data_IF_416832379449
#
_entry.id   IF_416832379449
#
_cell.length_a   1.000
_cell.length_b   1.000
_cell.length_c   1.000
_cell.angle_alpha   90.00
_cell.angle_beta   90.00
_cell.angle_gamma   90.00
#
_symmetry.space_group_name_H-M   'P 1'
#
loop_
_entity.id
_entity.type
_entity.pdbx_description
1 polymer ?
#
# COMPACT_ATOMS: atom_id res chain seq x y z
N UNK A 1 10.11 -28.28 4.34
CA UNK A 1 10.96 -29.19 5.03
C UNK A 1 11.34 -30.27 3.74
N UNK A 2 10.31 -31.45 3.76
CA UNK A 2 10.36 -32.61 3.24
C UNK A 2 11.20 -31.74 1.29
N UNK A 3 10.64 -30.78 1.04
CA UNK A 3 11.45 -30.35 -0.48
C UNK A 3 12.55 -29.97 -0.24
N UNK A 4 13.12 -29.59 0.88
CA UNK A 4 14.50 -28.66 1.45
C UNK A 4 15.68 -29.71 1.20
N UNK A 5 15.13 -30.89 1.73
CA UNK A 5 15.84 -32.14 2.16
C UNK A 5 16.06 -33.49 1.24
N UNK A 6 14.74 -33.71 0.17
CA UNK A 6 14.78 -34.09 -1.07
C UNK A 6 15.28 -33.78 -1.94
N UNK A 7 15.63 -32.23 -2.13
CA UNK A 7 16.43 -31.88 -3.51
C UNK A 7 17.01 -30.81 -3.03
N UNK A 8 18.37 -31.02 -2.61
CA UNK A 8 18.85 -29.87 -1.88
C UNK A 8 19.29 -28.46 -2.90
N UNK A 9 19.21 -27.37 -2.70
CA UNK A 9 19.35 -26.53 -2.21
C UNK A 9 19.78 -25.57 -1.77
N UNK A 10 21.15 -24.46 -1.83
CA UNK A 10 21.11 -23.36 -0.59
C UNK A 10 19.85 -22.71 -0.37
N UNK A 11 19.47 -22.37 -1.48
CA UNK A 11 18.21 -21.06 -1.39
C UNK A 11 17.01 -21.78 -0.77
N UNK A 12 16.89 -23.05 -1.38
CA UNK A 12 15.20 -23.50 -0.71
C UNK A 12 16.11 -23.67 1.25
N UNK A 13 16.83 -23.83 1.28
CA UNK A 13 17.17 -24.23 3.18
C UNK A 13 16.86 -22.45 3.45
N UNK A 14 17.84 -21.48 2.64
CA UNK A 14 17.51 -20.00 3.49
C UNK A 14 16.18 -19.62 3.26
N UNK A 15 15.49 -19.80 2.27
CA UNK A 15 13.80 -19.57 1.92
C UNK A 15 12.91 -20.20 3.17
N UNK A 16 13.58 -21.37 3.66
CA UNK A 16 12.58 -22.29 4.78
C UNK A 16 12.86 -21.79 6.04
N UNK A 17 14.17 -20.85 6.36
CA UNK A 17 14.68 -20.02 7.47
C UNK A 17 13.99 -18.88 7.50
N UNK A 18 14.03 -18.42 6.26
CA UNK A 18 12.98 -16.58 6.15
C UNK A 18 11.82 -17.28 6.65
N UNK A 19 11.02 -17.99 6.02
CA UNK A 19 9.85 -18.30 6.55
C UNK A 19 9.23 -18.21 8.18
N UNK A 20 10.69 -19.30 8.80
CA UNK A 20 10.38 -19.29 10.23
C UNK A 20 10.85 -18.11 10.87
N UNK A 21 11.56 -17.13 10.24
CA UNK A 21 12.00 -16.08 11.14
C UNK A 21 10.64 -14.70 10.77
N UNK A 22 9.60 -14.86 9.49
CA UNK A 22 8.57 -14.22 9.13
C UNK A 22 7.40 -14.31 10.42
N UNK A 23 7.72 -15.42 10.95
CA UNK A 23 6.91 -15.96 12.09
C UNK A 23 7.35 -15.77 13.35
N UNK A 24 8.68 -15.45 13.60
CA UNK A 24 9.30 -14.92 14.87
C UNK A 24 9.50 -16.96 15.64
N UNK A 25 9.58 -17.75 14.63
CA UNK A 25 9.68 -18.96 15.13
C UNK A 25 11.60 -19.33 15.00
N UNK A 26 11.92 -19.79 16.41
CA UNK A 26 13.02 -20.15 16.50
C UNK A 26 13.53 -21.54 15.41
N UNK A 27 14.76 -21.85 15.05
CA UNK A 27 14.99 -23.27 13.98
C UNK A 27 15.18 -24.11 15.16
N UNK A 28 15.60 -23.85 16.10
CA UNK A 28 16.00 -25.15 17.22
C UNK A 28 14.46 -25.60 17.74
N UNK A 29 13.43 -24.44 17.69
CA UNK A 29 12.07 -25.35 18.67
C UNK A 29 11.40 -26.00 17.18
N UNK A 30 11.83 -25.94 16.11
CA UNK A 30 11.22 -26.96 14.98
C UNK A 30 12.19 -27.70 14.98
N UNK A 31 13.55 -27.99 14.48
CA UNK A 31 14.46 -28.99 14.35
C UNK A 31 16.13 -28.08 14.01
N UNK A 32 16.82 -29.09 14.59
CA UNK A 32 18.11 -28.77 14.73
C UNK A 32 18.51 -28.75 13.53
N UNK A 33 18.58 -29.62 12.32
CA UNK A 33 18.74 -29.79 11.03
C UNK A 33 18.47 -28.69 10.43
N UNK A 34 17.56 -27.94 10.44
CA UNK A 34 17.47 -26.60 10.09
C UNK A 34 18.23 -25.68 10.32
N UNK A 35 18.26 -25.86 11.97
CA UNK A 35 19.41 -24.61 12.56
C UNK A 35 21.01 -24.71 12.21
N UNK A 36 21.36 -26.35 12.02
CA UNK A 36 22.62 -26.65 11.70
C UNK A 36 23.01 -27.25 10.56
N UNK A 37 22.39 -27.13 9.31
CA UNK A 37 22.26 -28.22 8.38
C UNK A 37 23.10 -26.94 7.46
N UNK A 38 24.20 -27.07 6.22
CA UNK A 38 24.54 -25.93 5.90
C UNK A 38 24.35 -26.48 4.07
N UNK A 39 24.58 -25.98 3.55
CA UNK A 39 24.27 -26.58 1.42
C UNK A 39 26.08 -27.32 1.48
N UNK A 40 26.30 -28.30 1.08
CA UNK A 40 27.24 -28.47 0.61
C UNK A 40 27.65 -28.55 -0.78
N UNK A 41 28.75 -27.17 -0.72
CA UNK A 41 29.12 -27.03 -2.15
C UNK A 41 29.76 -28.12 -3.04
N UNK A 42 30.13 -29.02 -2.60
CA UNK A 42 31.11 -29.78 -2.99
C UNK A 42 30.12 -31.53 -3.52
N UNK A 43 29.17 -31.61 -3.25
CA UNK A 43 28.30 -32.02 -3.39
C UNK A 43 26.32 -31.65 -3.40
N UNK A 44 26.17 -31.00 -4.65
CA UNK A 44 25.09 -30.79 -4.75
C UNK A 44 23.60 -31.00 -4.39
N UNK A 45 23.84 -32.45 -4.21
CA UNK A 45 22.63 -33.21 -3.78
C UNK A 45 22.38 -33.62 -2.39
N UNK A 46 23.15 -32.60 -1.27
CA UNK A 46 23.65 -32.86 -0.17
C UNK A 46 23.91 -31.62 1.01
N UNK A 47 23.57 -31.88 2.03
CA UNK A 47 23.90 -30.35 3.34
C UNK A 47 24.67 -31.40 3.98
N UNK A 48 25.99 -31.04 5.24
CA UNK A 48 26.48 -31.08 6.26
C UNK A 48 26.30 -30.50 6.94
N UNK A 49 27.01 -30.87 8.23
CA UNK A 49 26.57 -29.80 9.78
C UNK A 49 28.17 -30.01 10.93
N UNK A 50 28.12 -29.29 11.64
CA UNK A 50 29.60 -29.92 11.92
C UNK A 50 28.91 -29.99 13.65
N UNK A 51 27.64 -30.06 13.88
CA UNK A 51 27.04 -30.54 15.35
C UNK A 51 26.67 -31.97 14.41
N UNK A 52 26.87 -33.20 15.74
CA UNK A 52 25.76 -34.44 15.37
C UNK A 52 24.34 -33.94 15.05
N UNK A 53 23.32 -34.20 14.15
CA UNK A 53 22.23 -34.42 14.08
C UNK A 53 21.94 -35.87 13.83
N UNK A 54 20.48 -36.00 14.48
CA UNK A 54 20.21 -37.31 14.05
C UNK A 54 19.86 -37.88 13.03
N UNK A 55 20.18 -39.28 12.45
CA UNK A 55 19.92 -39.86 11.23
C UNK A 55 20.85 -39.27 10.49
N UNK A 56 21.63 -38.45 10.83
CA UNK A 56 22.62 -37.78 9.84
C UNK A 56 24.30 -38.81 9.52
N UNK A 57 24.54 -39.20 8.49
CA UNK A 57 26.06 -39.98 8.48
C UNK A 57 27.36 -39.07 9.11
N UNK A 58 28.51 -39.60 9.82
CA UNK A 58 29.82 -38.72 10.36
C UNK A 58 31.09 -39.75 8.88
N UNK A 59 31.40 -38.57 8.80
CA UNK A 59 32.99 -39.02 7.83
C UNK A 59 33.76 -38.85 9.58
N UNK A 60 35.11 -39.18 9.25
CA UNK A 60 35.99 -39.48 10.16
C UNK A 60 36.29 -37.61 10.39
N UNK A 61 35.91 -36.88 9.34
CA UNK A 61 36.44 -35.24 10.01
C UNK A 61 35.76 -34.78 10.74
N UNK A 62 34.33 -35.67 11.62
CA UNK A 62 33.81 -34.83 12.41
C UNK A 62 32.38 -33.88 11.93
N UNK A 63 32.53 -34.18 10.36
CA UNK A 63 31.24 -33.64 9.75
C UNK A 63 30.03 -35.13 9.45
N UNK A 64 28.80 -34.29 9.95
CA UNK A 64 27.96 -35.20 9.68
C UNK A 64 27.40 -34.76 8.05
N UNK A 65 26.78 -35.58 7.47
CA UNK A 65 26.14 -35.23 6.02
C UNK A 65 24.75 -35.91 5.56
N UNK A 66 23.60 -34.95 4.93
CA UNK A 66 22.59 -35.83 4.57
C UNK A 66 22.60 -35.36 3.42
N UNK A 67 22.24 -36.78 2.49
CA UNK A 67 22.46 -36.25 0.84
C UNK A 67 20.91 -37.31 0.69
N UNK A 68 20.26 -36.53 -0.77
CA UNK A 68 19.11 -36.51 -0.97
C UNK A 68 18.94 -38.51 -1.20
N UNK A 69 17.67 -39.00 -1.52
CA UNK A 69 17.63 -40.04 -1.83
C UNK A 69 18.49 -41.57 -1.03
N UNK A 70 19.44 -40.59 0.36
CA UNK A 70 20.10 -42.41 1.15
C UNK A 70 19.09 -42.92 1.91
N UNK A 71 18.33 -42.02 3.10
CA UNK A 71 16.97 -42.84 3.34
C UNK A 71 16.04 -41.85 3.73
N UNK A 72 14.57 -42.46 3.06
CA UNK A 72 13.50 -42.22 3.32
C UNK A 72 12.91 -42.33 4.29
N UNK A 73 12.79 -43.27 5.16
CA UNK A 73 11.94 -43.58 6.53
C UNK A 73 13.32 -42.65 7.42
N UNK A 74 14.29 -42.36 7.52
CA UNK A 74 14.83 -41.21 8.55
C UNK A 74 14.23 -39.87 8.33
N UNK A 75 14.12 -39.37 6.95
CA UNK A 75 13.38 -38.08 7.12
C UNK A 75 11.96 -38.04 7.38
N UNK A 76 11.35 -39.05 7.33
CA UNK A 76 9.72 -39.25 7.76
C UNK A 76 9.65 -39.08 9.19
N UNK A 77 10.59 -39.63 9.81
CA UNK A 77 10.72 -40.18 11.24
C UNK A 77 11.37 -38.24 11.83
N UNK A 78 12.23 -37.17 11.03
CA UNK A 78 12.58 -36.02 10.85
C UNK A 78 11.02 -35.19 11.04
N UNK A 79 10.32 -35.64 9.47
CA UNK A 79 9.12 -35.13 9.35
C UNK A 79 7.80 -34.33 10.63
N UNK A 80 7.89 -36.10 11.31
CA UNK A 80 7.02 -36.53 12.56
C UNK A 80 7.27 -35.93 13.01
N UNK A 81 8.56 -35.40 14.20
CA UNK A 81 8.74 -35.02 14.67
C UNK A 81 8.84 -33.30 14.37
N UNK A 82 8.83 -32.88 13.54
CA UNK A 82 8.62 -31.49 13.02
C UNK A 82 7.47 -31.17 13.36
N UNK A 83 6.31 -31.97 12.98
CA UNK A 83 4.85 -31.88 12.89
C UNK A 83 4.62 -32.06 14.37
N UNK A 84 4.90 -32.03 15.34
CA UNK A 84 4.76 -32.19 16.52
C UNK A 84 5.01 -31.06 17.32
N UNK A 85 6.43 -30.87 16.94
CA UNK A 85 7.19 -29.44 17.21
C UNK A 85 5.87 -28.54 17.13
N UNK A 86 5.71 -28.03 15.46
CA UNK A 86 4.78 -26.82 14.88
C UNK A 86 3.54 -27.17 15.66
N UNK A 87 2.89 -28.38 15.84
CA UNK A 87 1.47 -28.27 16.49
C UNK A 87 1.88 -27.76 18.41
N UNK A 88 2.47 -27.52 18.81
CA UNK A 88 2.89 -27.18 20.09
C UNK A 88 2.89 -25.37 19.88
N UNK A 89 3.60 -25.21 18.99
CA UNK A 89 4.22 -24.06 18.92
C UNK A 89 3.16 -22.90 18.07
N UNK A 90 2.51 -23.44 16.92
CA UNK A 90 1.28 -23.07 16.19
C UNK A 90 -0.06 -22.52 17.51
N UNK A 91 -0.26 -23.00 18.26
CA UNK A 91 -1.14 -22.57 19.26
C UNK A 91 -0.90 -21.36 20.10
N UNK A 92 0.32 -20.75 20.25
CA UNK A 92 0.57 -19.64 21.02
C UNK A 92 -0.18 -18.51 20.25
N UNK A 93 -0.85 -17.76 21.04
CA UNK A 93 -1.53 -16.96 20.43
C UNK A 93 -0.98 -15.36 19.63
N UNK A 94 0.27 -15.38 19.69
CA UNK A 94 1.06 -14.47 18.97
C UNK A 94 1.08 -15.15 17.60
N UNK A 95 2.04 -16.14 17.74
CA UNK A 95 1.63 -16.96 16.42
C UNK A 95 0.75 -17.25 15.26
N UNK A 96 -1.07 -17.12 16.37
CA UNK A 96 -2.16 -17.56 15.44
C UNK A 96 -2.43 -16.21 15.01
N UNK A 97 -2.18 -15.02 15.44
CA UNK A 97 -2.47 -13.84 15.25
C UNK A 97 -1.79 -13.43 14.20
N UNK A 98 -0.51 -13.82 14.11
CA UNK A 98 0.50 -13.17 12.68
C UNK A 98 0.49 -14.08 11.61
N UNK A 99 -0.29 -15.24 11.68
CA UNK A 99 -0.67 -16.17 10.91
C UNK A 99 -1.96 -16.03 9.69
N UNK A 100 -3.17 -14.86 10.47
CA UNK A 100 -4.41 -14.55 10.40
C UNK A 100 -4.26 -12.81 9.46
N UNK A 101 -2.75 -12.40 9.60
CA UNK A 101 -2.13 -11.56 8.86
C UNK A 101 -2.25 -11.95 7.11
N UNK A 102 -2.90 -11.22 6.44
CA UNK A 102 -3.10 -11.71 5.17
C UNK A 102 -1.65 -11.23 4.30
N UNK A 103 -0.75 -10.24 4.90
CA UNK A 103 0.45 -9.86 4.28
C UNK A 103 1.38 -10.95 4.59
N UNK A 104 1.28 -11.53 5.99
CA UNK A 104 2.32 -12.60 6.57
C UNK A 104 2.23 -13.93 5.69
N UNK A 105 0.58 -14.10 5.25
CA UNK A 105 0.49 -15.49 4.29
C UNK A 105 1.36 -14.96 3.00
N UNK A 106 0.93 -13.83 2.39
CA UNK A 106 1.12 -13.35 0.84
C UNK A 106 2.83 -13.99 1.27
N UNK A 107 3.91 -13.34 2.17
CA UNK A 107 4.94 -14.06 2.23
C UNK A 107 5.04 -15.06 2.47
N UNK A 108 4.35 -15.79 3.21
CA UNK A 108 4.81 -17.33 3.37
C UNK A 108 4.48 -17.91 2.16
N UNK A 109 3.74 -17.68 1.21
CA UNK A 109 2.88 -18.44 0.28
C UNK A 109 4.17 -18.20 -0.95
N UNK A 110 4.87 -17.30 -0.96
CA UNK A 110 5.80 -16.97 -2.09
C UNK A 110 6.98 -17.81 -1.73
N UNK A 111 7.31 -17.63 -0.29
CA UNK A 111 8.15 -18.41 -0.09
C UNK A 111 8.50 -20.34 -0.29
N UNK A 112 7.39 -20.58 0.09
CA UNK A 112 7.19 -21.62 -0.02
C UNK A 112 6.75 -22.51 -1.30
N UNK A 113 6.39 -21.33 -1.96
CA UNK A 113 5.68 -21.50 -4.03
C UNK A 113 7.38 -21.65 -4.35
N UNK A 114 8.23 -21.12 -3.91
CA UNK A 114 9.66 -20.76 -4.24
C UNK A 114 10.69 -22.04 -4.07
N UNK A 115 10.50 -22.84 -3.03
CA UNK A 115 10.62 -23.77 -2.23
C UNK A 115 10.44 -25.40 -3.28
N UNK A 116 9.44 -25.12 -3.54
CA UNK A 116 8.27 -25.52 -4.20
C UNK A 116 9.05 -25.93 -5.77
N UNK A 117 8.83 -24.80 -6.36
CA UNK A 117 9.57 -25.06 -7.70
C UNK A 117 11.21 -24.90 -7.81
N UNK A 118 11.78 -24.91 -7.11
CA UNK A 118 13.63 -25.11 -7.32
C UNK A 118 13.39 -26.41 -7.07
N UNK A 119 12.43 -26.97 -6.08
CA UNK A 119 12.71 -29.07 -5.62
C UNK A 119 12.51 -29.73 -7.10
N UNK A 120 11.42 -28.97 -8.36
CA UNK A 120 10.75 -29.44 -9.28
C UNK A 120 12.03 -28.70 -10.77
N UNK A 121 13.41 -28.36 -10.18
CA UNK A 121 13.92 -27.63 -11.11
C UNK A 121 13.12 -26.87 -11.99
N UNK A 122 12.01 -26.42 -11.75
CA UNK A 122 11.29 -25.52 -12.82
C UNK A 122 11.09 -23.96 -12.99
N UNK A 123 12.43 -23.51 -12.05
CA UNK A 123 12.65 -21.98 -12.37
C UNK A 123 14.45 -22.01 -11.55
N UNK A 124 14.86 -21.68 -11.80
CA UNK A 124 15.85 -20.17 -11.43
C UNK A 124 16.01 -19.30 -10.45
N UNK A 125 16.13 -19.82 -9.15
CA UNK A 125 16.61 -18.56 -8.60
C UNK A 125 16.49 -17.02 -8.46
N UNK A 126 17.62 -16.94 -8.65
CA UNK A 126 18.10 -15.57 -10.05
C UNK A 126 16.69 -14.96 -10.30
N UNK A 127 16.31 -15.64 -11.02
CA UNK A 127 15.28 -14.90 -12.15
C UNK A 127 13.90 -14.50 -11.28
N UNK A 128 13.76 -15.13 -9.94
CA UNK A 128 12.55 -14.71 -9.35
C UNK A 128 12.71 -14.38 -7.66
N UNK A 129 14.17 -14.36 -7.38
CA UNK A 129 14.18 -13.80 -6.20
C UNK A 129 13.94 -11.95 -5.93
N UNK A 130 14.10 -11.33 -7.36
CA UNK A 130 13.52 -9.58 -7.57
C UNK A 130 12.62 -9.42 -6.74
N UNK A 131 11.99 -10.51 -7.78
CA UNK A 131 10.06 -10.78 -7.46
C UNK A 131 10.06 -10.66 -5.67
N UNK A 132 10.70 -11.60 -4.96
CA UNK A 132 10.57 -11.74 -3.93
C UNK A 132 11.25 -10.42 -2.78
N UNK A 133 12.16 -10.13 -3.13
CA UNK A 133 12.53 -8.89 -2.91
C UNK A 133 11.66 -7.66 -2.65
N UNK A 134 10.85 -7.46 -3.90
CA UNK A 134 10.06 -6.38 -4.20
C UNK A 134 8.44 -6.77 -3.47
N UNK A 135 8.35 -7.58 -2.79
CA UNK A 135 7.40 -7.93 -2.24
C UNK A 135 7.62 -7.58 -0.43
N UNK A 136 8.71 -7.92 -0.25
CA UNK A 136 9.22 -7.84 1.00
C UNK A 136 9.54 -6.04 1.13
N UNK A 137 10.02 -5.74 0.32
CA UNK A 137 10.21 -3.95 0.58
C UNK A 137 9.05 -3.45 0.51
N UNK A 138 7.72 -3.71 -0.24
CA UNK A 138 6.41 -3.45 -0.25
C UNK A 138 6.05 -3.84 0.88
N UNK A 139 5.84 -4.74 1.35
CA UNK A 139 4.83 -5.18 3.01
C UNK A 139 5.80 -4.32 3.71
N UNK A 140 7.06 -4.17 3.89
CA UNK A 140 7.59 -3.20 4.94
C UNK A 140 7.17 -1.74 5.13
N UNK A 141 7.03 -1.08 3.88
CA UNK A 141 5.99 0.29 3.72
C UNK A 141 4.88 -0.17 4.12
N UNK A 142 4.06 -0.95 3.97
CA UNK A 142 2.31 -1.08 4.12
C UNK A 142 2.57 -1.56 5.94
N UNK A 143 3.15 -2.48 6.15
CA UNK A 143 3.25 -2.69 7.77
C UNK A 143 3.58 -1.20 8.61
N UNK A 144 4.27 -0.19 8.35
CA UNK A 144 4.57 1.34 9.14
C UNK A 144 3.07 2.09 9.11
N UNK A 145 2.27 1.51 8.00
CA UNK A 145 1.17 2.41 7.90
C UNK A 145 -0.44 2.09 7.89
N UNK A 146 -0.31 0.44 7.69
CA UNK A 146 -1.69 -0.32 7.84
C UNK A 146 -1.59 -1.50 8.94
N UNK A 147 -2.07 -0.87 9.97
CA UNK A 147 -2.83 -2.31 11.33
C UNK A 147 -4.16 -2.70 10.47
N UNK A 148 -3.33 -4.34 10.96
CA UNK A 148 -4.85 -5.29 10.56
C UNK A 148 -5.23 -5.77 11.75
N UNK A 149 -6.25 -5.27 11.81
CA UNK A 149 -6.58 -5.72 12.85
C UNK A 149 -8.69 -6.41 12.46
N UNK A 150 -8.87 -7.46 13.51
CA UNK A 150 -10.14 -8.39 12.56
C UNK A 150 -11.40 -7.49 13.38
N UNK A 151 -11.29 -6.72 14.54
CA UNK A 151 -12.26 -5.67 15.46
C UNK A 151 -11.27 -4.89 15.57
N UNK A 152 -11.90 -3.55 15.95
CA UNK A 152 -11.46 -2.59 16.16
C UNK A 152 -12.58 -1.61 17.15
N UNK A 153 -12.63 -1.54 18.69
CA UNK A 153 -13.50 -1.02 19.88
C UNK A 153 -12.78 0.48 19.98
N UNK A 154 -14.00 1.03 19.04
CA UNK A 154 -13.40 2.66 19.78
C UNK A 154 -14.53 3.20 21.02
N UNK A 155 -14.41 3.21 22.44
CA UNK A 155 -15.29 2.87 23.02
C UNK A 155 -16.37 1.77 23.07
N UNK A 156 -17.44 2.15 22.82
CA UNK A 156 -18.38 1.34 23.28
C UNK A 156 -19.44 0.81 21.47
N UNK A 157 -18.31 1.11 20.77
CA UNK A 157 -19.05 1.25 19.36
C UNK A 157 -17.87 -0.10 18.49
N UNK A 158 -18.34 -0.84 18.39
CA UNK A 158 -17.97 -1.82 17.40
C UNK A 158 -17.97 -1.56 16.23
N UNK A 159 -16.48 -1.30 15.70
CA UNK A 159 -16.32 -0.54 13.81
C UNK A 159 -16.08 -2.27 13.05
N UNK A 160 -17.00 -2.17 12.07
CA UNK A 160 -17.03 -3.26 11.32
C UNK A 160 -16.36 -2.60 9.74
N UNK A 161 -16.32 -3.38 8.84
CA UNK A 161 -15.71 -2.71 7.68
C UNK A 161 -16.80 -2.17 6.95
N UNK A 162 -18.06 -2.78 7.10
CA UNK A 162 -19.10 -2.00 6.28
C UNK A 162 -19.35 -0.36 7.08
N UNK A 163 -18.76 0.00 8.86
CA UNK A 163 -18.91 0.95 9.29
C UNK A 163 -18.13 2.03 9.74
N UNK A 164 -16.74 1.85 8.88
CA UNK A 164 -15.66 2.33 9.03
C UNK A 164 -15.70 4.23 8.77
N UNK A 165 -16.94 4.48 7.86
CA UNK A 165 -16.59 5.38 7.38
C UNK A 165 -17.67 6.06 7.92
N UNK A 166 -18.63 5.65 8.50
CA UNK A 166 -20.21 5.97 9.48
C UNK A 166 -19.96 6.44 10.62
N UNK A 167 -18.93 7.22 11.37
CA UNK A 167 -19.05 6.92 12.89
C UNK A 167 -19.34 8.47 13.05
N UNK A 168 -18.19 9.20 11.66
CA UNK A 168 -18.39 10.80 11.98
C UNK A 168 -18.96 11.35 10.68
N UNK A 169 -19.02 12.86 10.87
CA UNK A 169 -19.29 13.09 9.31
C UNK A 169 -18.29 13.64 8.55
N UNK A 170 -16.93 13.62 9.69
CA UNK A 170 -15.89 13.91 8.98
C UNK A 170 -14.68 13.01 9.25
N UNK A 171 -14.01 12.56 8.34
CA UNK A 171 -12.76 11.82 8.27
C UNK A 171 -11.98 12.40 7.76
N UNK A 172 -10.80 12.45 8.20
CA UNK A 172 -9.50 12.84 8.05
C UNK A 172 -8.60 11.91 8.05
N UNK A 173 -7.78 11.68 6.80
CA UNK A 173 -6.87 10.55 6.93
C UNK A 173 -5.65 11.45 6.20
N UNK A 174 -4.44 11.55 6.88
CA UNK A 174 -3.31 12.52 7.07
C UNK A 174 -2.13 11.67 6.40
N UNK A 175 -1.99 11.60 5.03
CA UNK A 175 -0.43 11.11 4.31
C UNK A 175 0.74 11.89 4.70
N UNK A 176 0.88 12.81 5.85
CA UNK A 176 2.32 13.67 5.92
C UNK A 176 3.40 12.54 5.83
N UNK A 177 3.92 11.90 6.49
CA UNK A 177 4.82 11.15 6.95
C UNK A 177 4.86 9.53 6.23
N UNK A 178 3.81 9.34 4.70
CA UNK A 178 3.80 8.78 4.27
C UNK A 178 4.94 8.64 2.73
N UNK A 179 5.74 7.73 2.29
CA UNK A 179 6.54 7.87 1.64
C UNK A 179 5.52 8.15 0.12
N UNK A 180 6.39 8.10 -0.88
CA UNK A 180 5.71 8.46 -2.55
C UNK A 180 4.93 7.24 -3.08
N UNK A 181 5.70 6.20 -3.33
CA UNK A 181 4.51 4.77 -3.89
C UNK A 181 3.39 4.98 -2.83
N UNK A 182 3.25 5.04 -1.53
CA UNK A 182 2.11 4.86 -0.97
C UNK A 182 1.15 5.80 -0.75
N UNK A 183 1.52 7.17 -0.53
CA UNK A 183 0.97 8.28 -1.22
C UNK A 183 0.00 8.22 -2.47
N UNK A 184 0.61 7.49 -3.45
CA UNK A 184 -0.08 6.95 -4.41
C UNK A 184 -0.89 5.52 -4.26
N UNK A 185 -1.33 5.00 -3.71
CA UNK A 185 -1.85 3.74 -3.69
C UNK A 185 -2.96 4.21 -2.46
N UNK A 186 -2.34 4.55 -1.35
CA UNK A 186 -3.37 4.33 -0.20
C UNK A 186 -4.59 5.49 -0.44
N UNK A 187 -4.54 6.69 -0.96
CA UNK A 187 -5.75 7.02 -2.16
C UNK A 187 -6.80 6.45 -2.36
N UNK A 188 -5.70 5.98 -3.84
CA UNK A 188 -6.67 4.79 -4.36
C UNK A 188 -7.28 4.07 -3.51
N UNK A 189 -6.62 3.05 -3.04
CA UNK A 189 -7.29 2.12 -1.73
C UNK A 189 -8.48 2.88 -1.43
N UNK A 190 -8.71 3.76 -0.32
CA UNK A 190 -9.69 4.40 -0.04
C UNK A 190 -10.62 4.63 -0.85
N UNK A 191 -10.42 5.29 -2.06
CA UNK A 191 -11.36 5.97 -2.96
C UNK A 191 -12.08 4.81 -3.64
N UNK A 192 -11.30 3.65 -3.69
CA UNK A 192 -11.94 1.79 -4.12
C UNK A 192 -13.05 1.60 -3.43
N UNK A 193 -12.56 1.38 -1.85
CA UNK A 193 -12.64 0.69 -0.66
C UNK A 193 -14.54 1.57 -0.59
N UNK A 194 -14.00 2.64 -0.23
CA UNK A 194 -14.89 3.75 0.20
C UNK A 194 -16.54 4.04 -0.85
N UNK A 195 -16.38 3.78 -2.07
CA UNK A 195 -16.65 3.91 -3.22
C UNK A 195 -17.56 2.81 -3.22
N UNK A 196 -16.98 0.91 -3.14
CA UNK A 196 -17.28 0.07 -3.42
C UNK A 196 -18.85 -0.21 -2.31
N UNK A 197 -18.01 0.25 -0.63
CA UNK A 197 -18.99 0.16 0.37
C UNK A 197 -20.47 1.55 0.19
N UNK A 198 -19.95 1.75 -0.09
CA UNK A 198 -21.13 3.37 -0.04
C UNK A 198 -22.40 2.66 -1.46
N UNK A 199 -21.77 2.14 -2.37
CA UNK A 199 -22.54 2.05 -3.36
C UNK A 199 -23.29 0.32 -2.91
N UNK A 200 -22.94 -0.67 -2.36
CA UNK A 200 -23.49 -2.21 -1.94
C UNK A 200 -24.11 -1.08 -0.75
N UNK A 201 -24.11 -0.27 -0.41
CA UNK A 201 -25.16 0.08 0.74
C UNK A 201 -26.21 1.08 0.53
N UNK A 202 -26.57 1.48 -0.68
CA UNK A 202 -27.37 2.34 -1.34
C UNK A 202 -28.17 1.29 -2.17
N UNK A 203 -27.50 0.09 -2.47
CA UNK A 203 -28.17 -0.80 -3.38
C UNK A 203 -29.07 -1.66 -2.72
N UNK A 204 -28.86 -2.09 -0.96
CA UNK A 204 -29.46 -2.50 -0.25
C UNK A 204 -30.42 -1.77 0.48
N UNK A 205 -30.18 -0.39 0.56
CA UNK A 205 -31.37 -0.22 1.34
C UNK A 205 -32.39 0.88 0.30
N UNK A 206 -32.87 1.09 -0.06
CA UNK A 206 -34.18 1.85 -0.52
C UNK A 206 -34.15 3.11 -0.42
N UNK A 207 -33.15 3.53 0.42
CA UNK A 207 -33.24 5.25 1.03
C UNK A 207 -32.05 5.94 -0.10
N UNK A 208 -32.80 6.54 -0.39
CA UNK A 208 -31.80 7.26 -1.96
C UNK A 208 -30.98 8.32 -1.52
N UNK A 209 -31.03 8.66 -0.26
CA UNK A 209 -30.23 9.89 0.61
C UNK A 209 -29.09 9.97 1.20
N UNK A 210 -28.19 8.61 1.65
CA UNK A 210 -27.00 9.06 2.31
C UNK A 210 -25.78 9.76 1.15
N UNK A 211 -25.49 10.58 1.31
CA UNK A 211 -24.29 10.99 0.55
C UNK A 211 -23.16 10.96 0.51
N UNK A 212 -21.78 10.45 0.28
CA UNK A 212 -20.63 10.65 0.85
C UNK A 212 -20.09 11.72 -0.39
N UNK A 213 -18.74 12.27 0.19
CA UNK A 213 -18.14 12.86 -0.59
C UNK A 213 -16.42 12.98 -0.44
N UNK A 214 -15.62 11.92 -1.36
CA UNK A 214 -14.54 11.97 -1.07
C UNK A 214 -13.44 13.58 -1.55
N UNK A 215 -13.11 14.15 -0.93
CA UNK A 215 -11.91 15.02 -0.89
C UNK A 215 -10.42 14.44 -1.01
N UNK A 216 -9.90 14.83 -2.30
CA UNK A 216 -8.48 14.69 -2.50
C UNK A 216 -7.46 15.70 -2.54
N UNK A 217 -7.19 15.90 -1.31
CA UNK A 217 -5.81 17.13 -1.45
C UNK A 217 -4.69 16.98 -2.11
N UNK A 218 -3.91 17.56 -2.96
CA UNK A 218 -2.62 18.20 -3.91
C UNK A 218 -3.23 16.48 -5.12
N UNK A 219 -4.48 16.29 -5.57
CA UNK A 219 -3.95 15.14 -6.28
C UNK A 219 -3.69 14.85 -6.91
N UNK A 220 -2.51 16.13 -7.77
CA UNK A 220 -2.43 15.94 -8.89
C UNK A 220 -0.76 14.80 -8.88
N UNK A 221 -0.42 14.61 -7.15
CA UNK A 221 0.22 13.22 -7.04
C UNK A 221 -0.07 12.28 -7.01
N UNK A 222 -1.84 11.45 -7.55
CA UNK A 222 -2.06 10.61 -7.83
C UNK A 222 -3.43 10.37 -8.93
N UNK A 223 -3.22 11.57 -9.48
CA UNK A 223 -4.48 11.83 -10.91
C UNK A 223 -3.71 12.31 -12.24
N UNK A 224 -2.59 11.73 -12.05
CA UNK A 224 -0.98 12.44 -13.20
C UNK A 224 -1.00 11.55 -13.96
N UNK A 225 -0.73 11.77 -15.43
CA UNK A 225 -0.32 10.89 -16.28
C UNK A 225 0.70 10.82 -16.30
N UNK A 226 1.32 11.66 -16.34
CA UNK A 226 2.94 11.50 -16.43
C UNK A 226 4.15 11.17 -15.32
N UNK A 227 3.59 9.92 -14.75
CA UNK A 227 4.78 9.32 -14.25
C UNK A 227 5.70 8.42 -14.96
N UNK A 228 6.78 8.57 -15.37
CA UNK A 228 7.58 7.98 -16.12
C UNK A 228 8.11 6.77 -14.98
N UNK A 229 8.10 6.73 -14.11
CA UNK A 229 8.84 5.61 -12.90
C UNK A 229 7.49 4.59 -12.98
N UNK A 230 6.48 4.73 -12.93
CA UNK A 230 5.62 3.26 -13.15
C UNK A 230 5.02 2.62 -14.00
N UNK A 231 5.14 1.09 -13.79
CA UNK A 231 4.50 -0.16 -15.10
C UNK A 231 2.80 0.54 -15.80
N UNK A 232 2.72 1.17 -17.13
CA UNK A 232 1.87 1.46 -17.10
C UNK A 232 0.38 0.90 -17.22
N UNK A 233 0.32 -0.44 -16.71
CA UNK A 233 -1.01 -1.16 -16.08
C UNK A 233 -1.25 -0.78 -14.35
N UNK A 234 -0.42 -0.09 -14.63
CA UNK A 234 -0.84 0.10 -12.32
C UNK A 234 -1.24 1.68 -12.57
N UNK A 235 -0.97 2.67 -13.57
CA UNK A 235 -1.31 4.14 -13.40
C UNK A 235 -2.74 4.13 -14.16
N UNK A 236 -2.73 3.05 -15.22
CA UNK A 236 -4.10 2.49 -15.96
C UNK A 236 -5.31 2.47 -14.68
N UNK A 237 -5.02 1.86 -14.11
CA UNK A 237 -5.63 1.05 -13.28
C UNK A 237 -6.86 2.02 -11.77
N UNK A 238 -5.26 3.40 -11.71
CA UNK A 238 -5.22 4.16 -10.59
C UNK A 238 -6.16 5.11 -11.22
N UNK A 239 -5.98 5.23 -12.81
CA UNK A 239 -6.68 6.53 -13.04
C UNK A 239 -8.26 5.98 -13.20
N UNK A 240 -8.34 4.71 -13.97
CA UNK A 240 -9.38 3.95 -14.07
C UNK A 240 -10.48 4.29 -12.91
N UNK A 241 -9.92 3.76 -11.78
CA UNK A 241 -10.89 3.84 -10.25
C UNK A 241 -11.36 5.22 -10.41
N UNK A 242 -10.68 6.10 -10.88
CA UNK A 242 -11.09 7.72 -10.63
C UNK A 242 -12.09 7.95 -11.70
N UNK A 243 -11.76 7.81 -12.84
CA UNK A 243 -12.95 7.66 -13.76
C UNK A 243 -14.30 7.19 -13.62
N UNK A 244 -14.29 5.90 -13.22
CA UNK A 244 -15.21 5.07 -12.59
C UNK A 244 -15.80 5.58 -11.52
N UNK A 245 -15.34 6.38 -10.81
CA UNK A 245 -16.06 7.47 -9.28
C UNK A 245 -16.62 8.65 -9.97
N UNK A 246 -16.13 8.91 -11.06
CA UNK A 246 -16.58 10.47 -11.18
C UNK A 246 -17.55 10.45 -12.41
N UNK A 247 -17.60 8.92 -13.20
CA UNK A 247 -19.05 8.87 -14.44
C UNK A 247 -19.90 8.17 -13.38
N UNK A 248 -19.65 7.14 -12.86
CA UNK A 248 -20.93 6.43 -11.98
C UNK A 248 -21.26 6.94 -10.63
N UNK A 249 -20.14 7.59 -9.94
CA UNK A 249 -20.90 7.84 -8.33
C UNK A 249 -21.45 8.71 -7.85
N UNK A 250 -22.05 9.93 -8.77
CA UNK A 250 -23.32 10.53 -8.67
C UNK A 250 -24.87 9.58 -8.77
N UNK A 251 -24.39 8.43 -9.55
CA UNK A 251 -25.89 7.56 -9.46
C UNK A 251 -26.15 7.14 -8.27
N UNK A 252 -25.10 7.05 -7.47
CA UNK A 252 -25.19 6.19 -5.85
C UNK A 252 -25.10 7.67 -4.67
N UNK A 253 -24.79 8.80 -4.75
CA UNK A 253 -24.90 9.33 -3.83
C UNK A 253 -23.23 9.54 -3.60
N UNK A 254 -22.32 9.21 -4.47
CA UNK A 254 -20.92 9.42 -4.43
C UNK A 254 -20.77 10.26 -5.11
N UNK A 255 -19.55 11.67 -4.33
CA UNK A 255 -18.75 12.91 -4.91
C UNK A 255 -17.79 12.82 -4.59
N UNK A 256 -17.07 13.21 -5.47
CA UNK A 256 -15.50 13.33 -5.66
C UNK A 256 -15.20 14.85 -5.89
N UNK A 257 -14.43 15.68 -4.37
CA UNK A 257 -14.08 16.87 -4.91
C UNK A 257 -12.60 16.81 -5.29
N UNK A 258 -11.86 17.23 -6.22
CA UNK A 258 -10.16 17.27 -6.33
C UNK A 258 -10.02 18.77 -5.92
N UNK A 259 -8.51 18.86 -5.29
CA UNK A 259 -8.15 20.02 -4.91
C UNK A 259 -6.71 19.90 -5.21
N UNK A 260 -6.27 20.66 -5.92
CA UNK A 260 -4.86 20.91 -6.74
C UNK A 260 -3.89 22.47 -7.16
N UNK A 261 -2.87 22.53 -6.97
CA UNK A 261 -1.73 23.58 -7.32
C UNK A 261 -2.02 23.26 -8.75
N UNK A 262 -2.07 22.04 -9.31
CA UNK A 262 -1.41 22.05 -10.50
C UNK A 262 -2.60 21.14 -11.54
N UNK A 263 -3.63 22.07 -11.92
CA UNK A 263 -4.46 21.48 -12.46
C UNK A 263 -4.18 20.45 -13.78
N UNK A 264 -2.88 21.31 -14.58
CA UNK A 264 -2.45 20.52 -15.36
C UNK A 264 -2.03 19.61 -15.70
N UNK A 265 -1.54 18.38 -14.83
CA UNK A 265 -0.67 17.30 -14.24
C UNK A 265 -1.92 16.31 -14.29
N UNK A 266 -3.11 16.79 -13.73
CA UNK A 266 -4.26 15.69 -13.58
C UNK A 266 -4.95 15.10 -15.26
N UNK A 267 -5.26 13.98 -15.35
CA UNK A 267 -5.70 13.41 -16.27
C UNK A 267 -7.31 14.59 -16.90
N UNK A 268 -6.89 15.03 -18.02
CA UNK A 268 -7.64 15.78 -18.76
C UNK A 268 -9.20 14.74 -18.95
N UNK A 269 -9.05 13.73 -18.88
CA UNK A 269 -10.73 12.74 -18.97
C UNK A 269 -10.81 13.04 -17.58
N UNK A 270 -10.52 12.83 -16.46
CA UNK A 270 -10.99 13.38 -14.79
C UNK A 270 -11.45 15.03 -15.01
N UNK A 271 -10.85 15.51 -15.41
CA UNK A 271 -11.06 16.84 -15.57
C UNK A 271 -12.34 17.44 -16.23
N UNK A 272 -12.55 16.69 -17.54
CA UNK A 272 -13.52 16.94 -18.02
C UNK A 272 -14.99 16.51 -17.35
N UNK A 273 -14.69 15.90 -16.35
CA UNK A 273 -16.09 15.32 -15.69
C UNK A 273 -16.50 15.84 -14.60
N UNK A 274 -15.45 16.51 -14.24
CA UNK A 274 -15.71 18.02 -13.27
C UNK A 274 -16.75 18.83 -13.31
N UNK A 275 -17.54 18.81 -12.46
CA UNK A 275 -19.11 19.61 -13.13
C UNK A 275 -19.11 21.12 -12.38
N UNK A 276 -18.26 21.10 -11.55
CA UNK A 276 -18.22 22.66 -10.79
C UNK A 276 -16.78 23.04 -10.38
N UNK A 277 -16.28 23.92 -10.76
CA UNK A 277 -15.05 24.64 -10.34
C UNK A 277 -15.19 25.66 -9.20
N UNK A 278 -13.90 25.99 -8.69
CA UNK A 278 -13.50 26.93 -7.78
C UNK A 278 -12.32 27.12 -8.05
N UNK A 279 -11.92 28.14 -8.61
CA UNK A 279 -10.90 28.43 -9.68
C UNK A 279 -9.91 30.07 -8.60
N UNK A 280 -8.78 29.31 -8.42
CA UNK A 280 -8.30 30.49 -7.16
C UNK A 280 -6.95 31.14 -8.53
N UNK A 281 -6.15 32.02 -7.91
CA UNK A 281 -5.50 32.41 -8.75
C UNK A 281 -4.48 31.41 -9.50
N UNK A 282 -4.55 31.13 -10.37
CA UNK A 282 -3.44 30.97 -11.63
C UNK A 282 -3.01 31.75 -12.60
N UNK A 283 -1.53 31.19 -12.53
CA UNK A 283 -0.37 32.17 -13.45
C UNK A 283 0.15 31.11 -14.56
N UNK A 284 0.03 29.61 -14.71
CA UNK A 284 0.56 29.25 -15.53
C UNK A 284 -0.33 29.02 -17.20
N UNK A 285 -0.31 29.26 -17.98
CA UNK A 285 -0.65 29.27 -19.37
C UNK A 285 -1.09 27.90 -19.85
N UNK A 286 -0.14 26.74 -19.20
CA UNK A 286 -0.90 25.16 -19.46
C UNK A 286 -2.20 24.85 -18.57
N UNK A 287 -2.03 25.10 -17.75
CA UNK A 287 -3.48 25.28 -16.35
C UNK A 287 -4.27 25.79 -17.23
N UNK A 288 -4.29 27.17 -17.37
CA UNK A 288 -5.18 28.32 -18.01
C UNK A 288 -5.53 27.58 -19.47
N UNK A 289 -4.96 26.80 -19.91
CA UNK A 289 -5.47 26.18 -21.58
C UNK A 289 -6.15 25.09 -20.79
N UNK A 290 -5.54 24.12 -19.88
CA UNK A 290 -6.51 23.16 -19.74
C UNK A 290 -8.00 23.15 -19.17
N UNK A 291 -8.10 24.32 -18.31
CA UNK A 291 -9.41 24.95 -17.92
C UNK A 291 -10.25 25.47 -19.11
N UNK A 292 -9.71 25.88 -19.95
CA UNK A 292 -10.61 26.60 -21.18
C UNK A 292 -11.02 25.35 -22.15
N UNK A 293 -9.99 24.14 -22.20
CA UNK A 293 -10.55 22.66 -22.88
C UNK A 293 -11.81 22.05 -22.04
N UNK A 294 -11.19 21.90 -20.74
CA UNK A 294 -12.72 21.35 -19.56
C UNK A 294 -14.43 22.32 -19.34
N UNK A 295 -14.01 23.26 -20.06
CA UNK A 295 -15.07 24.56 -19.18
C UNK A 295 -15.67 25.29 -20.40
N UNK A 296 -16.92 25.04 -20.77
CA UNK A 296 -17.65 25.31 -21.84
C UNK A 296 -18.19 27.13 -21.64
N UNK A 297 -18.53 26.69 -19.93
CA UNK A 297 -19.50 27.74 -19.10
C UNK A 297 -18.80 29.04 -18.92
N UNK A 298 -17.00 29.37 -18.89
CA UNK A 298 -16.26 30.41 -18.64
C UNK A 298 -16.17 31.69 -19.77
N UNK A 299 -16.74 32.69 -19.56
CA UNK A 299 -16.70 33.70 -20.50
C UNK A 299 -14.51 34.29 -20.73
N UNK A 300 -14.58 35.26 -21.30
CA UNK A 300 -13.12 35.50 -21.48
C UNK A 300 -13.14 36.25 -20.60
N UNK A 301 -14.06 37.05 -20.32
CA UNK A 301 -13.88 38.09 -19.02
C UNK A 301 -13.29 37.26 -17.86
N UNK A 302 -14.26 36.55 -17.12
CA UNK A 302 -13.69 35.74 -16.29
C UNK A 302 -12.85 35.00 -16.15
N UNK A 303 -11.93 34.60 -17.62
CA UNK A 303 -10.50 33.92 -17.81
C UNK A 303 -9.66 35.05 -17.48
N UNK A 304 -9.64 35.91 -18.13
CA UNK A 304 -8.57 37.38 -18.07
C UNK A 304 -8.66 37.62 -16.71
N UNK A 305 -9.50 37.42 -16.04
CA UNK A 305 -8.97 37.58 -14.36
C UNK A 305 -8.30 36.94 -13.72
N UNK A 306 -8.52 35.75 -13.71
CA UNK A 306 -7.93 34.51 -12.74
C UNK A 306 -6.49 35.03 -12.60
N UNK A 307 -5.31 34.94 -13.65
CA UNK A 307 -4.29 36.01 -12.84
C UNK A 307 -3.93 36.61 -12.06
N UNK A 308 -5.30 37.66 -11.99
CA UNK A 308 -5.23 38.67 -11.07
C UNK A 308 -6.56 38.84 -9.89
N UNK A 309 -6.39 37.24 -9.60
CA UNK A 309 -7.13 37.33 -8.48
C UNK A 309 -6.02 37.11 -7.30
N UNK A 310 -6.77 38.10 -6.10
CA UNK A 310 -5.97 38.46 -4.43
C UNK A 310 -6.01 37.02 -4.04
N UNK A 311 -5.41 36.98 -2.66
CA UNK A 311 -5.57 35.80 -1.87
C UNK A 311 -6.57 35.68 -1.14
N UNK A 312 -7.81 34.25 -1.24
CA UNK A 312 -8.95 34.44 -0.23
C UNK A 312 -10.18 34.20 -1.86
N UNK A 313 -9.47 35.24 -2.73
CA UNK A 313 -10.56 35.49 -3.91
C UNK A 313 -10.64 33.99 -5.11
N UNK A 314 -11.71 33.70 -5.71
CA UNK A 314 -11.72 32.44 -6.18
C UNK A 314 -13.07 33.03 -7.49
N UNK A 315 -12.93 32.21 -8.70
CA UNK A 315 -14.39 32.21 -9.32
C UNK A 315 -14.52 31.04 -9.56
N UNK A 316 -15.97 31.04 -9.23
CA UNK A 316 -16.79 29.74 -8.88
C UNK A 316 -17.67 29.44 -9.89
N UNK A 317 -18.00 28.58 -11.03
CA UNK A 317 -18.35 28.11 -12.02
C UNK A 317 -19.23 26.41 -11.95
N UNK A 318 -19.92 26.16 -13.40
CA UNK A 318 -20.42 24.85 -12.98
C UNK A 318 -21.58 25.06 -13.21
N UNK A 319 -22.00 23.35 -13.18
CA UNK A 319 -23.69 23.10 -13.67
C UNK A 319 -24.58 23.72 -12.15
N UNK A 320 -23.85 23.59 -11.29
CA UNK A 320 -24.59 24.19 -10.00
C UNK A 320 -24.71 26.01 -9.87
N UNK A 321 -23.88 27.00 -11.44
CA UNK A 321 -24.38 28.18 -11.28
C UNK A 321 -24.55 28.92 -12.12
N UNK A 322 -25.60 29.64 -12.39
CA UNK A 322 -25.98 30.11 -13.50
C UNK A 322 -24.85 31.06 -14.59
N UNK A 323 -24.14 31.79 -13.95
CA UNK A 323 -22.71 32.53 -14.29
C UNK A 323 -22.17 32.29 -13.40
N UNK A 324 -21.02 32.78 -13.65
CA UNK A 324 -19.14 32.17 -12.98
C UNK A 324 -19.44 33.71 -12.25
N UNK A 325 -19.08 33.45 -11.14
CA UNK A 325 -19.42 34.43 -9.96
C UNK A 325 -17.96 34.38 -9.24
N UNK A 326 -17.21 35.94 -9.24
CA UNK A 326 -16.38 35.94 -8.29
C UNK A 326 -16.42 36.21 -6.85
N UNK A 327 -16.06 35.28 -5.99
CA UNK A 327 -16.53 35.50 -4.67
C UNK A 327 -14.79 35.60 -3.81
N UNK A 328 -14.61 36.12 -2.44
CA UNK A 328 -14.38 35.85 -1.38
C UNK A 328 -14.27 35.26 -0.42
N UNK A 329 -13.46 34.06 -0.30
CA UNK A 329 -13.67 33.50 0.94
C UNK A 329 -13.31 33.81 2.16
N UNK A 330 -13.86 33.57 2.82
CA UNK A 330 -13.70 34.17 4.14
C UNK A 330 -12.71 33.82 5.19
N UNK A 331 -11.63 33.91 5.75
CA UNK A 331 -10.22 33.25 6.43
C UNK A 331 -10.99 32.68 7.96
N UNK A 332 -10.98 31.34 8.29
CA UNK A 332 -10.53 30.86 9.44
C UNK A 332 -10.22 31.64 10.23
N UNK A 333 -10.83 31.64 11.40
CA UNK A 333 -9.77 32.06 12.64
C UNK A 333 -8.69 31.20 13.15
N UNK A 334 -7.49 31.92 13.57
CA UNK A 334 -6.32 31.26 14.03
C UNK A 334 -6.28 30.20 14.20
N UNK A 335 -7.15 30.04 15.32
CA UNK A 335 -7.55 28.46 16.37
C UNK A 335 -7.94 27.51 15.22
N UNK A 336 -8.81 27.93 13.94
CA UNK A 336 -9.38 26.57 13.36
C UNK A 336 -9.05 26.62 12.02
N UNK A 337 -7.46 27.34 11.70
CA UNK A 337 -7.21 26.95 10.27
C UNK A 337 -5.78 26.13 10.29
N UNK A 338 -5.81 25.67 9.47
CA UNK A 338 -4.69 24.60 9.22
C UNK A 338 -3.48 25.23 9.49
N UNK A 339 -2.59 24.39 9.89
CA UNK A 339 -1.30 24.24 10.32
C UNK A 339 -0.49 24.25 9.04
N UNK A 340 -0.36 25.41 8.43
CA UNK A 340 0.19 25.87 7.40
C UNK A 340 1.11 27.06 7.23
N UNK A 341 1.50 27.65 8.23
CA UNK A 341 2.46 28.13 8.03
C UNK A 341 4.04 27.45 7.59
N UNK A 342 4.50 28.63 6.81
CA UNK A 342 5.69 28.16 6.37
C UNK A 342 6.62 28.24 7.57
N UNK A 343 7.93 27.54 7.63
CA UNK A 343 8.79 27.50 8.61
C UNK A 343 9.30 28.53 8.69
N UNK A 344 9.57 29.27 9.96
CA UNK A 344 10.09 30.54 9.94
C UNK A 344 11.52 30.68 9.82
N UNK A 345 11.56 30.56 8.16
CA UNK A 345 13.15 30.78 8.00
C UNK A 345 14.17 31.51 8.41
N UNK A 346 13.58 32.78 8.89
CA UNK A 346 15.04 34.19 9.49
C UNK A 346 15.29 33.86 10.76
N UNK A 347 14.25 32.76 11.61
CA UNK A 347 14.19 32.75 13.00
C UNK A 347 15.00 31.33 12.94
N UNK A 348 14.68 30.42 12.21
CA UNK A 348 15.46 28.82 12.10
C UNK A 348 17.27 29.26 11.65
N UNK A 349 17.29 30.39 10.37
CA UNK A 349 18.77 30.85 10.40
C UNK A 349 19.60 31.68 11.09
N UNK A 350 18.82 32.26 12.24
CA UNK A 350 19.79 32.97 13.39
C UNK A 350 20.19 33.60 12.64
N UNK A 351 19.70 34.45 11.38
CA UNK A 351 20.40 35.61 10.73
C UNK A 351 19.76 36.61 11.84
N UNK A 352 20.85 37.22 12.25
CA UNK A 352 20.79 38.65 13.13
C UNK A 352 20.42 39.58 12.04
N UNK A 353 19.43 40.79 12.26
CA UNK A 353 19.05 41.66 12.00
C UNK A 353 20.37 42.99 11.63
N UNK A 354 20.76 43.38 11.11
CA UNK A 354 21.77 44.18 11.02
C UNK A 354 20.88 45.50 11.10
N UNK A 355 21.03 46.26 11.79
CA UNK A 355 20.00 47.18 12.42
C UNK A 355 20.56 48.31 11.60
N UNK A 356 20.00 48.80 10.19
CA UNK A 356 20.48 49.77 9.23
C UNK A 356 19.89 51.09 9.62
#
# INVERSE_FOLDING_TARGET
FKNVYNSPSKDSLDLLRYALKILEIEYNEVSEWITHSAFNPNNPNGYYSIKKLSYWKSNDNHKWYWNAGQSIDELEKEIEKINENLSRILIKEKIKNKIKNPIVQLRLATHFQMIFDLSHHAVLYDHIAPLIHRIEARTTDINKILEITSTRSDGDCLVTNETIFNEKAVHVISLKNVNRDMKMLIPMLIAKISYDLHRNQNMKSNVKENIFNLIVDEAHNILSEETSVESEKWKDYRLDVFEEIIKEGRKFGYYLTIASQRPADISPTIVSQIHNFFIHRLVNDNDLKLLDKAMNSLDYVSKSSIPNLSPGQAIVTGVSFDLPLIVKIDRLEKEEAPNSSNSELIEMWKVKEDSR
#
